data_IF_069829166185
#
_entry.id   IF_069829166185
#
_cell.length_a   1.000
_cell.length_b   1.000
_cell.length_c   1.000
_cell.angle_alpha   90.00
_cell.angle_beta   90.00
_cell.angle_gamma   90.00
#
_symmetry.space_group_name_H-M   'P 1'
#
loop_
_entity.id
_entity.type
_entity.pdbx_description
1 polymer ?
#
# COMPACT_ATOMS: atom_id res chain seq x y z
N UNK A 1 -5.86 -6.62 14.07
CA UNK A 1 -6.14 -4.98 13.57
C UNK A 1 -6.51 -4.99 12.16
N UNK A 2 -7.48 -5.02 12.23
CA UNK A 2 -8.30 -5.26 10.38
C UNK A 2 -7.69 -3.48 9.86
N UNK A 3 -6.40 -3.62 9.33
CA UNK A 3 -6.20 -1.94 8.49
C UNK A 3 -6.22 -2.01 7.10
N UNK A 4 -7.44 -0.87 7.07
CA UNK A 4 -8.02 -0.49 5.96
C UNK A 4 -9.25 -1.01 4.84
N UNK A 5 -10.42 -1.22 5.77
CA UNK A 5 -11.50 -1.62 5.43
C UNK A 5 -11.64 -0.34 3.91
N UNK A 6 -11.64 -0.94 2.93
CA UNK A 6 -11.30 -0.75 1.49
C UNK A 6 -11.59 0.71 1.18
N UNK A 7 -10.55 1.74 1.59
CA UNK A 7 -10.56 2.99 1.46
C UNK A 7 -12.11 4.06 1.70
N UNK A 8 -12.95 2.90 2.55
CA UNK A 8 -14.30 3.67 3.30
C UNK A 8 -14.07 4.68 4.68
N UNK A 9 -12.50 4.29 5.16
CA UNK A 9 -12.82 4.73 6.30
C UNK A 9 -13.53 4.55 7.40
N UNK A 10 -14.32 3.50 7.05
CA UNK A 10 -15.56 3.20 7.93
C UNK A 10 -14.89 2.49 9.08
N UNK A 11 -15.32 3.44 10.99
CA UNK A 11 -14.84 2.84 11.96
C UNK A 11 -13.85 3.33 12.29
N UNK A 12 -12.96 4.34 11.41
CA UNK A 12 -12.14 5.32 11.92
C UNK A 12 -13.10 7.08 12.32
N UNK A 13 -12.25 7.44 13.28
CA UNK A 13 -12.95 8.68 13.75
C UNK A 13 -12.01 9.92 13.24
N UNK A 14 -12.90 10.99 12.74
CA UNK A 14 -12.62 12.58 12.63
C UNK A 14 -13.47 13.22 14.02
N UNK A 15 -12.44 14.15 14.21
CA UNK A 15 -12.95 15.54 15.47
C UNK A 15 -13.83 14.64 16.39
N UNK A 16 -13.63 13.63 16.90
CA UNK A 16 -14.62 12.61 18.10
C UNK A 16 -15.82 11.91 17.39
N UNK A 17 -16.47 12.10 16.11
CA UNK A 17 -16.98 11.51 15.15
C UNK A 17 -16.68 10.14 14.09
N UNK A 18 -17.18 9.27 15.03
CA UNK A 18 -16.98 7.66 13.77
C UNK A 18 -17.83 8.05 12.70
N UNK A 19 -16.82 7.29 11.71
CA UNK A 19 -17.11 7.46 10.25
C UNK A 19 -18.60 6.00 9.76
N UNK A 20 -19.37 6.22 9.29
CA UNK A 20 -20.55 5.47 9.09
C UNK A 20 -20.64 5.47 7.26
N UNK A 21 -20.80 4.37 6.30
CA UNK A 21 -20.81 3.97 5.02
C UNK A 21 -20.29 5.03 4.01
N UNK A 22 -20.62 5.32 2.60
CA UNK A 22 -20.22 5.73 1.33
C UNK A 22 -19.92 6.98 1.40
N UNK A 23 -20.22 7.81 2.65
CA UNK A 23 -21.07 9.37 2.04
C UNK A 23 -19.80 10.10 1.58
N UNK A 24 -18.71 10.19 1.48
CA UNK A 24 -17.30 10.66 0.58
C UNK A 24 -17.60 10.49 -0.19
N UNK A 25 -17.35 9.30 -0.44
CA UNK A 25 -17.81 9.27 -2.73
C UNK A 25 -19.02 10.02 -3.24
N UNK A 26 -20.33 9.35 -2.36
CA UNK A 26 -21.20 10.21 -2.80
C UNK A 26 -21.42 11.89 -2.82
N UNK A 27 -21.00 12.41 -2.19
CA UNK A 27 -20.83 13.74 -2.23
C UNK A 27 -19.67 14.28 -3.24
N UNK A 28 -18.47 13.54 -3.68
CA UNK A 28 -17.46 14.01 -4.58
C UNK A 28 -18.12 13.25 -5.53
N UNK A 29 -18.88 12.42 -5.96
CA UNK A 29 -19.44 12.05 -7.33
C UNK A 29 -20.36 12.86 -8.37
N UNK A 30 -20.85 13.62 -7.27
CA UNK A 30 -21.55 15.20 -8.34
C UNK A 30 -20.53 15.66 -9.27
N UNK A 31 -18.84 15.72 -8.80
CA UNK A 31 -17.88 16.87 -9.58
C UNK A 31 -17.14 16.30 -10.05
N UNK A 32 -16.77 14.89 -10.09
CA UNK A 32 -15.80 14.34 -10.33
C UNK A 32 -15.91 12.69 -10.49
N UNK A 33 -15.45 12.06 -11.20
CA UNK A 33 -15.25 10.34 -10.75
C UNK A 33 -13.93 9.90 -9.91
N UNK A 34 -15.02 9.64 -9.04
CA UNK A 34 -14.07 9.20 -7.56
C UNK A 34 -14.20 7.57 -7.77
N UNK A 35 -12.95 7.20 -7.93
CA UNK A 35 -12.63 5.54 -7.58
C UNK A 35 -12.28 5.05 -6.33
N UNK A 36 -12.71 4.45 -5.84
CA UNK A 36 -12.50 3.70 -4.32
C UNK A 36 -11.69 2.22 -4.67
N UNK A 37 -10.55 2.35 -3.91
CA UNK A 37 -9.79 1.28 -4.46
C UNK A 37 -9.18 0.77 -3.30
N UNK A 38 -8.85 -0.66 -3.37
CA UNK A 38 -8.91 -1.21 -1.55
C UNK A 38 -7.45 -1.10 -1.18
N UNK A 39 -6.89 -0.49 0.00
CA UNK A 39 -6.19 0.08 0.53
C UNK A 39 -5.09 -0.53 1.46
N UNK A 40 -5.25 -2.09 1.25
CA UNK A 40 -4.61 -3.20 2.13
C UNK A 40 -3.17 -3.24 1.85
N UNK A 41 -2.89 -3.65 2.70
CA UNK A 41 -1.32 -4.03 2.51
C UNK A 41 -0.72 -2.58 1.81
N UNK A 42 -0.83 -1.67 1.23
CA UNK A 42 -0.51 -0.81 0.41
C UNK A 42 0.32 0.56 0.87
N UNK A 43 0.37 0.33 2.42
CA UNK A 43 0.95 0.96 3.22
C UNK A 43 2.81 0.39 2.94
N UNK A 44 2.58 -1.23 3.31
CA UNK A 44 3.28 -2.14 3.82
C UNK A 44 3.99 -2.69 2.87
N UNK A 45 3.48 -2.66 1.63
CA UNK A 45 4.31 -3.52 0.24
C UNK A 45 5.33 -2.60 -0.35
N UNK A 46 6.24 -3.00 -0.88
CA UNK A 46 7.05 -2.05 -1.51
C UNK A 46 6.34 -2.55 -3.13
N UNK A 47 6.04 -1.18 -3.85
CA UNK A 47 5.00 -1.48 -5.48
C UNK A 47 6.05 -2.19 -6.33
N UNK A 48 7.73 -2.19 -6.17
CA UNK A 48 8.43 -2.88 -7.39
C UNK A 48 8.48 -4.17 -7.17
N UNK A 49 9.34 -4.62 -5.88
CA UNK A 49 9.43 -5.52 -5.17
C UNK A 49 8.44 -6.44 -4.81
N UNK A 50 7.28 -5.88 -4.28
CA UNK A 50 5.88 -7.16 -4.13
C UNK A 50 6.45 -7.53 -2.51
N UNK A 51 7.46 -6.92 -1.94
CA UNK A 51 8.12 -7.61 -0.49
C UNK A 51 7.49 -6.98 0.48
N UNK A 52 7.09 -7.22 1.49
CA UNK A 52 6.96 -6.28 2.71
C UNK A 52 7.98 -5.23 3.35
N UNK A 53 7.46 -3.77 3.44
CA UNK A 53 8.69 -2.55 3.51
C UNK A 53 8.86 -3.23 4.60
N UNK A 54 10.83 -3.27 5.20
CA UNK A 54 11.21 -2.92 6.59
C UNK A 54 11.00 -1.50 6.97
N UNK A 55 10.51 -0.83 8.36
CA UNK A 55 11.27 0.31 9.16
C UNK A 55 12.35 0.24 9.24
N UNK A 56 13.35 1.53 8.52
CA UNK A 56 14.42 1.70 8.71
C UNK A 56 14.69 2.15 10.45
N UNK A 57 15.85 1.69 10.58
CA UNK A 57 16.05 1.83 12.42
C UNK A 57 17.38 2.73 12.29
N UNK A 58 17.18 4.02 13.42
CA UNK A 58 17.70 4.96 14.01
C UNK A 58 18.46 4.39 15.27
N UNK A 59 20.29 4.90 15.32
CA UNK A 59 20.70 4.57 17.09
C UNK A 59 20.42 5.95 17.34
N UNK A 60 19.37 5.57 18.70
CA UNK A 60 19.27 6.96 18.97
C UNK A 60 20.29 7.00 20.64
N UNK A 61 21.33 8.07 20.75
CA UNK A 61 22.44 8.24 22.29
C UNK A 61 22.91 7.14 23.00
N UNK A 62 22.40 5.92 23.32
CA UNK A 62 22.68 4.77 23.92
C UNK A 62 22.76 3.35 23.19
N UNK A 63 22.41 2.98 22.24
CA UNK A 63 22.61 2.01 21.75
C UNK A 63 21.24 1.30 21.28
N UNK A 64 20.30 2.26 21.52
CA UNK A 64 18.98 1.57 21.22
C UNK A 64 18.21 1.88 20.30
N UNK A 65 17.97 0.91 19.26
CA UNK A 65 17.20 1.10 17.77
C UNK A 65 15.63 1.31 17.69
N UNK A 66 15.14 2.71 17.52
CA UNK A 66 13.99 3.21 17.01
C UNK A 66 13.44 3.22 15.58
N UNK A 67 12.50 2.72 15.33
CA UNK A 67 12.32 2.68 14.01
C UNK A 67 11.82 4.29 13.63
N UNK A 68 12.25 4.54 12.53
CA UNK A 68 11.61 5.92 12.01
C UNK A 68 10.79 5.89 11.30
N UNK A 69 9.68 6.67 12.09
CA UNK A 69 8.34 6.63 11.26
C UNK A 69 8.56 7.76 10.16
N UNK A 70 7.54 6.90 8.86
CA UNK A 70 6.83 8.06 7.88
C UNK A 70 7.58 7.26 6.71
N UNK A 71 8.64 7.07 7.12
CA UNK A 71 9.44 6.10 6.07
C UNK A 71 9.87 4.48 5.66
N UNK A 72 10.11 3.95 4.82
CA UNK A 72 10.62 2.65 4.59
C UNK A 72 11.73 2.33 3.95
N UNK A 73 12.38 1.11 3.87
CA UNK A 73 13.28 0.60 3.29
C UNK A 73 13.05 -0.04 2.44
N UNK A 74 13.31 -0.21 1.18
CA UNK A 74 13.70 -1.54 0.45
C UNK A 74 15.09 -2.35 0.42
N UNK A 75 14.73 -3.31 1.07
CA UNK A 75 15.66 -4.43 1.82
C UNK A 75 16.42 -5.48 0.58
N UNK A 76 15.85 -5.56 -0.70
CA UNK A 76 16.29 -6.44 -1.63
C UNK A 76 16.93 -5.59 -2.49
N UNK A 77 18.31 -6.94 -2.41
CA UNK A 77 19.83 -6.43 -3.05
C UNK A 77 20.02 -5.87 -4.38
N UNK A 78 19.05 -6.76 -5.08
CA UNK A 78 18.48 -6.71 -6.67
C UNK A 78 17.90 -5.93 -7.56
N UNK A 79 17.43 -4.76 -6.78
CA UNK A 79 16.18 -3.89 -7.23
C UNK A 79 17.04 -2.46 -6.87
N UNK A 80 16.52 -2.12 -8.55
CA UNK A 80 16.90 -0.90 -9.34
C UNK A 80 16.84 0.44 -8.01
N UNK A 81 15.78 0.14 -7.20
CA UNK A 81 15.98 1.67 -5.91
C UNK A 81 17.22 1.07 -5.04
N UNK A 82 17.58 -0.01 -5.26
CA UNK A 82 18.73 -0.44 -3.71
C UNK A 82 20.52 0.11 -4.88
N UNK A 83 19.92 -0.60 -5.68
CA UNK A 83 21.27 -0.45 -6.38
C UNK A 83 21.64 1.09 -6.63
N UNK A 84 20.48 2.32 -6.86
CA UNK A 84 20.73 3.52 -6.96
C UNK A 84 20.88 4.54 -5.67
N UNK A 85 21.17 3.34 -5.27
CA UNK A 85 21.31 4.24 -3.08
C UNK A 85 19.67 5.42 -3.40
N UNK A 86 18.89 4.66 -3.59
CA UNK A 86 17.45 5.68 -3.35
C UNK A 86 16.34 4.22 -3.06
N UNK A 87 16.95 3.86 -1.75
CA UNK A 87 16.17 2.13 -1.06
C UNK A 87 15.13 2.98 -0.36
N UNK A 88 15.43 4.03 0.20
CA UNK A 88 14.27 4.85 1.17
C UNK A 88 13.43 5.96 0.92
N UNK A 89 12.32 5.23 1.09
CA UNK A 89 11.06 6.18 0.48
C UNK A 89 10.04 6.49 1.36
N UNK A 90 9.28 7.56 1.33
CA UNK A 90 8.28 8.22 2.09
C UNK A 90 6.92 7.12 1.84
N UNK A 91 6.28 7.01 3.23
CA UNK A 91 5.25 6.55 3.29
C UNK A 91 4.13 6.39 2.62
N UNK A 92 3.73 8.04 2.37
CA UNK A 92 2.57 8.20 2.08
C UNK A 92 2.65 8.35 0.44
N UNK A 93 4.06 8.31 -0.54
CA UNK A 93 4.03 8.26 -1.92
C UNK A 93 3.86 6.86 -2.29
N UNK A 94 4.51 5.90 -1.49
CA UNK A 94 4.28 5.00 -1.58
C UNK A 94 3.23 4.16 -1.35
N UNK A 95 2.17 4.50 -0.89
CA UNK A 95 0.89 4.21 -0.77
C UNK A 95 0.04 5.09 -1.74
N UNK A 96 -0.04 6.09 -1.74
CA UNK A 96 -0.72 6.77 -2.78
C UNK A 96 -0.41 5.97 -4.20
N UNK A 97 1.03 5.53 -4.31
CA UNK A 97 1.17 4.99 -5.97
C UNK A 97 0.56 3.63 -5.85
N UNK A 98 0.45 2.96 -4.89
CA UNK A 98 -0.17 1.42 -4.71
C UNK A 98 -1.29 1.48 -4.85
N UNK A 99 -2.50 2.55 -4.06
CA UNK A 99 -3.80 2.65 -4.34
C UNK A 99 -4.04 3.25 -5.76
N UNK A 100 -3.13 4.23 -6.27
CA UNK A 100 -3.38 4.53 -7.76
C UNK A 100 -3.32 3.32 -8.98
N UNK A 101 -2.11 2.42 -8.78
CA UNK A 101 -1.90 1.67 -9.17
C UNK A 101 -3.42 0.15 -9.54
N UNK A 102 -3.39 -0.05 -7.64
CA UNK A 102 -4.68 -1.04 -7.98
C UNK A 102 -5.81 -0.86 -8.58
N UNK A 103 -6.08 0.99 -8.46
CA UNK A 103 -7.39 1.65 -8.81
C UNK A 103 -7.07 1.34 -10.30
N UNK A 104 -5.77 1.41 -10.90
CA UNK A 104 -5.83 1.61 -12.45
C UNK A 104 -6.04 -0.27 -13.39
N UNK A 105 -5.41 -0.81 -12.60
CA UNK A 105 -5.55 -2.35 -13.00
C UNK A 105 -6.84 -2.95 -12.82
N UNK A 106 -7.87 -2.51 -11.91
CA UNK A 106 -8.91 -2.50 -10.89
C UNK A 106 -10.08 -1.90 -12.75
N UNK A 107 -9.66 -1.11 -12.99
CA UNK A 107 -10.62 -0.41 -14.02
C UNK A 107 -10.20 -0.94 -15.65
N UNK A 108 -8.92 -1.15 -15.82
CA UNK A 108 -8.11 -1.50 -17.01
C UNK A 108 -8.73 -3.14 -17.51
N UNK A 109 -8.24 -4.12 -16.24
CA UNK A 109 -8.39 -5.33 -16.28
C UNK A 109 -9.45 -5.90 -15.18
N UNK A 110 -10.42 -5.21 -14.64
CA UNK A 110 -11.00 -5.93 -13.29
C UNK A 110 -10.38 -6.78 -12.50
N UNK A 111 -8.83 -6.84 -12.59
CA UNK A 111 -8.55 -7.75 -11.84
C UNK A 111 -7.67 -6.50 -10.66
N UNK A 112 -7.46 -7.18 -9.69
CA UNK A 112 -6.99 -6.82 -8.33
C UNK A 112 -5.22 -7.43 -8.16
N UNK A 113 -4.11 -6.64 -7.69
CA UNK A 113 -2.96 -7.05 -7.08
C UNK A 113 -2.86 -8.26 -6.13
N UNK A 114 -2.57 -9.46 -5.71
CA UNK A 114 -2.35 -10.24 -4.91
C UNK A 114 -1.73 -9.72 -3.47
N UNK A 115 -0.61 -9.17 -3.92
CA UNK A 115 -0.39 -8.09 -2.91
C UNK A 115 -1.53 -7.43 -1.82
N UNK A 116 -2.51 -6.99 -2.78
CA UNK A 116 -3.08 -5.97 -1.80
C UNK A 116 -4.61 -6.42 -1.56
N UNK A 117 -4.49 -8.23 -2.00
CA UNK A 117 -5.92 -8.51 -1.73
C UNK A 117 -5.79 -9.14 -0.05
N UNK A 118 -7.26 -8.66 0.72
CA UNK A 118 -6.83 -9.09 1.47
C UNK A 118 -7.26 -10.92 2.07
N UNK A 119 -7.76 -11.03 1.12
CA UNK A 119 -7.37 -12.53 1.28
C UNK A 119 -6.51 -13.43 0.66
N UNK A 120 -5.67 -13.36 1.33
CA UNK A 120 -3.99 -14.05 0.94
C UNK A 120 -4.21 -15.56 0.81
N UNK A 121 -4.08 -15.82 -0.63
CA UNK A 121 -3.35 -17.28 -0.91
C UNK A 121 -2.50 -17.56 -1.53
N UNK A 122 -1.58 -18.47 -1.05
CA UNK A 122 -0.69 -18.76 -1.83
C UNK A 122 -0.71 -19.12 -3.33
N UNK A 123 -2.11 -19.65 -3.94
CA UNK A 123 -1.83 -19.65 -5.31
C UNK A 123 -1.83 -18.26 -6.03
N UNK A 124 -2.61 -17.40 -5.18
CA UNK A 124 -2.48 -16.26 -6.05
C UNK A 124 -1.71 -15.59 -5.99
N UNK A 125 -0.31 -15.56 -5.22
CA UNK A 125 0.57 -15.30 -4.97
C UNK A 125 1.69 -15.37 -6.06
N UNK A 126 1.77 -17.06 -6.07
CA UNK A 126 2.17 -18.16 -7.28
C UNK A 126 1.76 -17.41 -8.77
N UNK A 127 0.71 -17.16 -9.02
CA UNK A 127 -0.22 -16.94 -10.15
C UNK A 127 0.55 -15.73 -10.76
N UNK A 128 0.42 -14.66 -9.47
CA UNK A 128 1.29 -13.34 -9.86
C UNK A 128 2.24 -13.80 -10.26
N UNK A 129 3.48 -14.26 -9.36
CA UNK A 129 5.19 -14.40 -9.45
C UNK A 129 5.01 -15.18 -11.22
N UNK A 130 4.33 -15.94 -11.68
CA UNK A 130 4.50 -16.48 -13.18
C UNK A 130 4.09 -15.10 -13.60
N UNK A 131 2.87 -14.66 -13.98
CA UNK A 131 2.64 -13.81 -14.94
C UNK A 131 3.82 -12.56 -14.71
N UNK A 132 4.30 -11.73 -13.75
CA UNK A 132 5.39 -11.10 -13.44
C UNK A 132 6.26 -11.79 -13.99
N UNK A 133 6.85 -13.02 -14.20
CA UNK A 133 7.67 -13.56 -14.82
C UNK A 133 7.92 -13.53 -16.17
N UNK A 134 7.13 -13.16 -17.11
CA UNK A 134 6.17 -13.24 -18.26
C UNK A 134 6.50 -11.95 -18.72
N UNK A 135 6.48 -10.73 -18.15
CA UNK A 135 6.57 -9.63 -18.85
C UNK A 135 8.44 -9.26 -18.36
#
# INVERSE_FOLDING_TARGET
MFVGDRGYRVGSTIKGNLKYGQWKPRKNSLYTSVCITNEHNTSQTHLFCFKELQYPLRVTGNTKLKAVNGTFQCVNPDFPSVLAGKAIHARDNISAMAIGLSGLTTLLFGAIFPQFDPKYSLSKTAEFEYLSATF
#
